data_IF_109194129868
#
_entry.id   IF_109194129868
#
_cell.length_a   1.000
_cell.length_b   1.000
_cell.length_c   1.000
_cell.angle_alpha   90.00
_cell.angle_beta   90.00
_cell.angle_gamma   90.00
#
_symmetry.space_group_name_H-M   'P 1'
#
loop_
_entity.id
_entity.type
_entity.pdbx_description
1 polymer ?
#
# COMPACT_ATOMS: atom_id res chain seq x y z
N UNK A 1 -13.84 -27.65 45.18
CA UNK A 1 -14.82 -26.80 44.35
C UNK A 1 -14.00 -25.49 44.39
N UNK A 2 -12.89 -25.29 45.44
CA UNK A 2 -12.23 -23.79 45.07
C UNK A 2 -11.47 -23.55 44.23
N UNK A 3 -11.05 -24.22 43.58
CA UNK A 3 -9.98 -24.46 42.35
C UNK A 3 -10.92 -24.34 40.79
N UNK A 4 -11.69 -24.45 40.75
CA UNK A 4 -12.77 -24.04 39.72
C UNK A 4 -13.31 -22.94 39.80
N UNK A 5 -13.98 -22.65 40.89
CA UNK A 5 -14.72 -20.75 41.26
C UNK A 5 -13.32 -20.06 40.95
N UNK A 6 -12.23 -20.48 41.38
CA UNK A 6 -10.80 -19.39 41.26
C UNK A 6 -10.73 -19.35 39.50
N UNK A 7 -10.21 -20.60 38.92
CA UNK A 7 -9.94 -20.34 37.46
C UNK A 7 -11.33 -19.83 36.77
N UNK A 8 -12.14 -20.38 36.87
CA UNK A 8 -13.51 -19.59 36.26
C UNK A 8 -13.95 -17.93 36.31
N UNK A 9 -13.37 -17.49 37.64
CA UNK A 9 -13.80 -15.56 37.88
C UNK A 9 -13.16 -15.00 37.07
N UNK A 10 -13.58 -14.30 36.14
CA UNK A 10 -13.95 -13.04 35.12
C UNK A 10 -13.83 -13.70 33.60
N UNK A 11 -14.13 -14.78 33.71
CA UNK A 11 -14.07 -15.29 31.94
C UNK A 11 -15.38 -14.41 31.62
N UNK A 12 -14.72 -14.04 30.17
CA UNK A 12 -15.82 -13.26 29.53
C UNK A 12 -16.51 -14.60 28.59
N UNK A 13 -17.75 -14.39 28.64
CA UNK A 13 -18.20 -15.28 27.55
C UNK A 13 -18.15 -14.90 26.31
N UNK A 14 -17.70 -16.21 25.50
CA UNK A 14 -17.39 -16.15 24.13
C UNK A 14 -16.10 -15.31 23.59
N UNK A 15 -16.41 -14.35 22.35
CA UNK A 15 -14.72 -13.73 22.16
C UNK A 15 -15.04 -13.03 23.02
N UNK A 16 -13.44 -12.51 23.36
CA UNK A 16 -13.43 -11.11 23.87
C UNK A 16 -13.67 -9.56 23.19
N UNK A 17 -13.76 -9.46 22.17
CA UNK A 17 -13.98 -8.28 20.97
C UNK A 17 -15.19 -8.14 20.66
N UNK A 18 -15.63 -9.16 20.28
CA UNK A 18 -16.79 -9.16 19.46
C UNK A 18 -18.07 -9.63 20.42
N UNK A 19 -19.06 -9.50 19.98
CA UNK A 19 -20.96 -10.09 20.35
C UNK A 19 -21.66 -9.33 21.55
N UNK A 20 -22.17 -9.46 22.51
CA UNK A 20 -22.93 -9.03 23.36
C UNK A 20 -22.35 -8.76 24.54
N UNK A 21 -21.32 -9.10 24.96
CA UNK A 21 -20.44 -9.30 26.05
C UNK A 21 -19.07 -9.48 26.09
N UNK A 22 -18.21 -7.98 26.09
CA UNK A 22 -17.12 -7.74 25.68
C UNK A 22 -15.83 -7.32 26.56
N UNK A 23 -14.76 -7.20 26.38
CA UNK A 23 -13.93 -6.90 27.48
C UNK A 23 -14.01 -5.49 27.12
N UNK A 24 -14.42 -4.67 28.34
CA UNK A 24 -14.49 -3.28 28.69
C UNK A 24 -12.58 -2.88 28.27
N UNK A 25 -12.62 -1.66 27.10
CA UNK A 25 -11.31 -1.30 27.12
C UNK A 25 -11.12 -0.18 27.09
N UNK A 26 -10.62 0.93 28.23
CA UNK A 26 -10.56 1.77 28.95
C UNK A 26 -9.34 2.85 28.00
N UNK A 27 -9.85 4.23 27.85
CA UNK A 27 -8.56 4.57 26.96
C UNK A 27 -7.56 5.28 27.74
N UNK A 28 -6.49 4.96 27.32
CA UNK A 28 -5.11 5.40 28.82
C UNK A 28 -4.95 6.62 28.17
N UNK A 29 -4.28 7.66 29.08
CA UNK A 29 -4.17 8.89 29.20
C UNK A 29 -3.33 9.02 27.51
N UNK A 30 -2.21 7.93 27.11
CA UNK A 30 -1.34 8.17 25.98
C UNK A 30 -2.30 8.11 24.85
N UNK A 31 -3.07 7.42 25.08
CA UNK A 31 -4.16 7.13 23.75
C UNK A 31 -4.74 8.54 23.26
N UNK A 32 -4.87 9.26 24.70
CA UNK A 32 -5.84 10.71 24.09
C UNK A 32 -4.12 11.20 23.62
N UNK A 33 -3.36 11.97 24.12
CA UNK A 33 -2.36 12.47 24.09
C UNK A 33 -1.88 12.36 21.56
N UNK A 34 -1.71 11.10 21.86
CA UNK A 34 -1.80 10.41 20.73
C UNK A 34 -2.28 11.00 19.42
N UNK A 35 -3.65 11.01 20.09
CA UNK A 35 -5.07 11.30 19.18
C UNK A 35 -4.83 13.51 19.07
N UNK A 36 -4.65 13.66 20.40
CA UNK A 36 -4.57 15.24 19.95
C UNK A 36 -3.24 15.53 19.26
N UNK A 37 -2.12 14.86 19.26
CA UNK A 37 -0.47 15.48 18.44
C UNK A 37 -1.29 14.96 16.84
N UNK A 38 -2.71 13.72 16.33
CA UNK A 38 -2.93 13.62 14.85
C UNK A 38 -3.78 14.96 14.54
N UNK A 39 -4.61 15.32 15.22
CA UNK A 39 -5.75 16.65 15.39
C UNK A 39 -4.91 17.75 14.81
N UNK A 40 -3.49 18.03 15.96
CA UNK A 40 -3.54 18.77 15.16
C UNK A 40 -2.00 18.75 13.84
N UNK A 41 -1.78 17.62 13.31
CA UNK A 41 -1.33 17.19 11.91
C UNK A 41 -2.28 17.80 11.20
N UNK A 42 -3.25 16.97 11.43
CA UNK A 42 -4.82 17.55 10.90
C UNK A 42 -5.52 18.65 9.94
N UNK A 43 -4.93 19.83 11.55
CA UNK A 43 -5.36 21.02 11.58
C UNK A 43 -4.08 22.11 11.09
N UNK A 44 -2.79 21.67 10.79
CA UNK A 44 -1.45 22.05 10.34
C UNK A 44 -1.94 21.79 8.50
N UNK A 45 -2.42 20.27 7.56
CA UNK A 45 -2.56 20.22 6.58
C UNK A 45 -4.16 20.80 6.41
N UNK A 46 -4.68 21.31 6.91
CA UNK A 46 -5.83 22.14 6.70
C UNK A 46 -5.29 23.47 6.21
N UNK A 47 -4.58 24.24 6.98
CA UNK A 47 -3.89 25.41 6.67
C UNK A 47 -2.98 25.48 5.48
N UNK A 48 -2.65 24.42 5.11
CA UNK A 48 -1.63 24.30 4.11
C UNK A 48 -2.50 23.66 2.84
N UNK A 49 -3.60 23.14 3.26
CA UNK A 49 -4.68 22.77 1.49
C UNK A 49 -5.73 24.15 1.72
N UNK A 50 -5.80 25.02 2.31
CA UNK A 50 -6.84 26.00 2.01
C UNK A 50 -6.09 27.54 1.30
N UNK A 51 -4.76 27.40 0.87
CA UNK A 51 -4.50 28.50 -0.14
C UNK A 51 -4.24 27.29 -1.72
N UNK A 52 -4.92 27.16 -2.35
CA UNK A 52 -4.66 26.69 -3.84
C UNK A 52 -3.70 27.70 -4.67
N UNK A 53 -3.13 27.46 -5.36
CA UNK A 53 -2.13 28.37 -6.56
C UNK A 53 -2.50 28.80 -7.84
N UNK A 54 -3.06 27.26 -8.15
CA UNK A 54 -4.44 27.81 -9.05
C UNK A 54 -5.94 27.68 -9.34
N UNK A 55 -6.89 28.01 -9.93
CA UNK A 55 -8.18 28.36 -9.83
C UNK A 55 -8.88 26.90 -10.45
N UNK A 56 -9.85 26.16 -10.26
CA UNK A 56 -10.38 25.05 -11.14
C UNK A 56 -10.29 25.47 -12.80
N UNK A 57 -10.68 26.85 -13.18
CA UNK A 57 -10.61 27.20 -14.60
C UNK A 57 -9.24 27.24 -14.92
N UNK A 58 -8.40 27.48 -14.11
CA UNK A 58 -6.74 27.90 -14.56
C UNK A 58 -6.50 26.59 -14.94
N UNK A 59 -6.31 25.17 -13.97
CA UNK A 59 -6.18 23.64 -14.08
C UNK A 59 -6.80 23.32 -14.85
N UNK A 60 -7.80 23.44 -15.64
CA UNK A 60 -8.60 22.76 -16.87
C UNK A 60 -7.72 22.72 -18.06
N UNK A 61 -7.08 21.39 -18.32
CA UNK A 61 -6.42 21.01 -19.55
C UNK A 61 -5.17 20.99 -19.28
N UNK A 62 -4.27 21.87 -18.14
CA UNK A 62 -2.96 21.85 -18.27
C UNK A 62 -2.04 21.00 -18.96
N UNK A 63 -2.64 20.05 -18.36
CA UNK A 63 -1.70 18.50 -18.25
C UNK A 63 -2.46 17.58 -19.45
N UNK A 64 -3.25 17.95 -20.00
CA UNK A 64 -3.72 17.25 -20.60
C UNK A 64 -3.11 15.93 -21.85
N UNK A 65 -2.10 16.82 -22.67
CA UNK A 65 -1.02 15.86 -23.46
C UNK A 65 -0.22 15.32 -22.88
N UNK A 66 -0.10 15.83 -21.37
CA UNK A 66 0.99 14.46 -20.86
C UNK A 66 0.58 13.36 -20.66
N UNK A 67 -0.75 13.52 -20.44
CA UNK A 67 -1.54 12.33 -19.68
C UNK A 67 -2.00 11.65 -21.08
N UNK A 68 -2.01 12.24 -21.97
CA UNK A 68 -2.62 11.67 -23.16
C UNK A 68 -0.62 10.87 -23.90
N UNK A 69 0.13 11.64 -24.06
CA UNK A 69 1.13 10.93 -24.44
C UNK A 69 1.76 9.76 -23.37
N UNK A 70 1.81 9.48 -22.03
CA UNK A 70 1.45 9.08 -21.29
C UNK A 70 1.25 7.53 -20.89
N UNK A 71 -0.44 7.77 -22.01
CA UNK A 71 -1.20 6.62 -22.23
C UNK A 71 -1.00 5.93 -23.48
N UNK A 72 -0.63 6.82 -24.17
CA UNK A 72 -0.30 6.28 -25.54
C UNK A 72 1.08 5.38 -25.56
N UNK A 73 2.14 5.66 -24.48
CA UNK A 73 3.71 4.75 -24.34
C UNK A 73 2.89 3.48 -23.29
N UNK A 74 1.45 3.44 -22.31
CA UNK A 74 1.32 2.50 -22.49
C UNK A 74 0.79 1.44 -22.69
N UNK A 75 -0.21 1.99 -23.32
CA UNK A 75 -1.10 1.06 -25.15
C UNK A 75 0.63 0.78 -26.42
N UNK A 76 1.63 1.46 -26.47
CA UNK A 76 2.21 1.02 -27.21
C UNK A 76 3.67 -0.29 -26.16
N UNK A 77 3.88 -0.09 -24.73
CA UNK A 77 4.16 -1.29 -24.21
C UNK A 77 3.42 -2.42 -24.25
N UNK A 78 2.48 -1.97 -24.07
CA UNK A 78 1.23 -3.27 -23.85
C UNK A 78 1.08 -4.33 -25.48
N UNK A 79 0.71 -3.34 -26.82
CA UNK A 79 1.49 -3.92 -27.79
C UNK A 79 2.19 -4.71 -28.58
N UNK A 80 3.40 -4.14 -27.88
CA UNK A 80 4.82 -4.32 -28.13
C UNK A 80 5.43 -5.58 -27.96
N UNK A 81 4.34 -6.22 -26.98
CA UNK A 81 4.80 -7.61 -25.90
C UNK A 81 4.86 -8.73 -26.80
N UNK A 82 5.86 -9.12 -27.37
CA UNK A 82 5.55 -10.09 -28.62
C UNK A 82 7.15 -11.29 -27.70
N UNK A 83 7.06 -12.59 -28.09
CA UNK A 83 8.39 -13.18 -27.94
C UNK A 83 9.81 -12.72 -28.45
N UNK A 84 10.87 -13.10 -27.94
CA UNK A 84 12.00 -12.68 -27.88
C UNK A 84 12.68 -13.29 -29.26
N UNK A 85 13.38 -12.25 -29.97
CA UNK A 85 14.23 -13.37 -30.92
C UNK A 85 14.94 -14.26 -30.54
N UNK A 86 15.41 -15.20 -31.33
CA UNK A 86 15.74 -16.46 -30.81
C UNK A 86 17.47 -16.44 -32.16
N UNK A 87 18.58 -16.34 -32.19
CA UNK A 87 19.36 -16.09 -32.61
C UNK A 87 20.21 -17.91 -33.07
N UNK A 88 20.49 -18.15 -33.77
CA UNK A 88 21.35 -19.58 -34.49
C UNK A 88 22.88 -19.60 -33.46
N UNK A 89 23.30 -18.23 -33.19
CA UNK A 89 24.43 -18.13 -32.46
C UNK A 89 24.68 -18.37 -31.09
N UNK A 90 23.07 -18.30 -30.21
CA UNK A 90 23.38 -18.56 -28.51
C UNK A 90 22.82 -20.20 -28.79
N UNK A 91 22.52 -20.90 -29.92
CA UNK A 91 22.36 -22.23 -30.20
C UNK A 91 24.33 -23.06 -30.52
N UNK A 92 24.40 -22.33 -31.34
CA UNK A 92 26.29 -22.55 -31.96
C UNK A 92 27.11 -22.29 -30.62
N UNK A 93 26.76 -21.06 -29.99
CA UNK A 93 28.00 -20.78 -28.68
C UNK A 93 27.64 -22.03 -28.07
N UNK A 94 26.35 -22.93 -27.57
CA UNK A 94 26.38 -24.19 -27.00
C UNK A 94 27.30 -25.28 -27.33
N UNK A 95 27.49 -25.19 -28.25
CA UNK A 95 28.78 -26.43 -28.65
C UNK A 95 29.91 -26.03 -28.12
N UNK A 96 30.73 -25.09 -27.72
CA UNK A 96 32.00 -24.44 -27.06
C UNK A 96 32.15 -24.86 -25.38
N UNK A 97 31.24 -25.24 -25.16
CA UNK A 97 31.11 -26.16 -23.78
C UNK A 97 32.39 -27.47 -23.86
N UNK A 98 32.27 -27.67 -24.71
CA UNK A 98 33.75 -28.67 -24.77
C UNK A 98 34.71 -28.51 -25.53
N UNK A 99 34.81 -27.16 -25.66
CA UNK A 99 36.23 -26.81 -25.77
C UNK A 99 37.21 -26.68 -24.95
N UNK A 100 38.05 -27.53 -25.28
CA UNK A 100 39.34 -28.06 -24.64
C UNK A 100 40.82 -26.77 -25.23
N UNK A 101 41.69 -26.92 -24.37
CA UNK A 101 42.99 -26.89 -25.22
C UNK A 101 44.06 -27.67 -26.00
N UNK A 102 44.92 -27.47 -26.81
CA UNK A 102 45.57 -28.51 -27.62
C UNK A 102 46.90 -28.89 -26.71
#
# INVERSE_FOLDING_TARGET
MFLTAVLLRGRIPGRQWIGKHRRPRTVSFQAKENMIRRLEVEAENHYWLSMPYMTAEQEYGHAAERRAQAFEAIKAAATSKFPKHRYIADQLDHLNISKKWS
#
